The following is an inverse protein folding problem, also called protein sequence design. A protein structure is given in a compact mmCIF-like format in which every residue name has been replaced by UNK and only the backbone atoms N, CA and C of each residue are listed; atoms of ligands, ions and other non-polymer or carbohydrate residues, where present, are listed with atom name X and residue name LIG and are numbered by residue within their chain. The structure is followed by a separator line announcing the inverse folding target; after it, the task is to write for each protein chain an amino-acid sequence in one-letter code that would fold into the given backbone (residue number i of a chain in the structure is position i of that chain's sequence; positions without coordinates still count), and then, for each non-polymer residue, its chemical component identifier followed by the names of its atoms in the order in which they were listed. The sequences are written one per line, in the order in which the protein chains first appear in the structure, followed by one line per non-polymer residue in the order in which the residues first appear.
data_IF_749811054186
#
_entry.id   IF_749811054186
#
_cell.length_a   1.000
_cell.length_b   1.000
_cell.length_c   1.000
_cell.angle_alpha   90.00
_cell.angle_beta   90.00
_cell.angle_gamma   90.00
#
_symmetry.space_group_name_H-M   'P 1'
#
loop_
_entity.id
_entity.type
_entity.pdbx_description
1 polymer ?
#
# COMPACT_ATOMS: atom_id res chain seq x y z
N UNK A 1 -92.19 -1.30 43.07
CA UNK A 1 -91.18 -1.19 41.60
C UNK A 1 -90.36 0.02 41.84
N UNK A 2 -89.34 -0.08 41.21
CA UNK A 2 -88.35 0.93 40.60
C UNK A 2 -86.98 1.09 41.81
N UNK A 3 -86.31 -0.05 41.98
CA UNK A 3 -84.18 0.02 41.01
C UNK A 3 -83.89 1.19 41.92
N UNK A 4 -82.80 0.41 42.55
CA UNK A 4 -81.27 0.82 43.28
C UNK A 4 -80.56 0.60 41.86
N UNK A 5 -80.05 1.79 41.58
CA UNK A 5 -78.58 2.14 40.71
C UNK A 5 -77.19 2.48 41.52
N UNK A 6 -76.35 1.31 41.72
CA UNK A 6 -75.22 1.76 42.19
C UNK A 6 -74.10 2.07 40.88
N UNK A 7 -73.82 3.11 41.23
CA UNK A 7 -72.58 3.22 39.69
C UNK A 7 -71.45 3.02 41.05
N UNK A 8 -70.43 1.91 40.57
CA UNK A 8 -69.45 2.12 40.86
C UNK A 8 -68.27 3.08 40.14
N UNK A 9 -67.23 3.61 40.72
CA UNK A 9 -66.51 4.17 40.29
C UNK A 9 -64.93 3.44 39.97
N UNK A 10 -65.09 3.19 38.78
CA UNK A 10 -63.59 2.62 38.40
C UNK A 10 -62.50 3.55 38.92
N UNK A 11 -61.24 3.32 39.35
CA UNK A 11 -60.24 3.62 40.06
C UNK A 11 -59.13 3.38 38.86
N UNK A 12 -59.25 4.17 37.87
CA UNK A 12 -57.87 4.01 36.63
C UNK A 12 -56.21 4.45 37.50
N UNK A 13 -55.71 3.99 38.18
CA UNK A 13 -54.54 3.68 38.68
C UNK A 13 -53.82 3.66 37.33
N UNK A 14 -53.32 4.98 37.12
CA UNK A 14 -51.72 5.06 35.61
C UNK A 14 -50.57 4.29 36.03
N UNK A 15 -50.52 3.15 35.44
CA UNK A 15 -49.01 2.35 35.42
C UNK A 15 -47.80 3.59 34.75
N UNK A 16 -47.27 4.31 35.28
CA UNK A 16 -45.98 5.20 34.27
C UNK A 16 -45.08 3.87 34.10
N UNK A 17 -45.22 3.78 32.29
CA UNK A 17 -44.56 3.20 31.77
C UNK A 17 -43.15 4.01 32.02
N UNK A 18 -41.70 3.12 32.43
CA UNK A 18 -40.78 3.38 32.60
C UNK A 18 -40.03 3.19 31.43
N UNK A 19 -39.96 4.28 30.58
CA UNK A 19 -38.91 3.99 29.16
C UNK A 19 -37.79 4.09 29.58
N UNK A 20 -37.00 2.85 29.96
CA UNK A 20 -35.47 2.68 30.34
C UNK A 20 -35.13 3.33 28.80
N UNK A 21 -34.28 4.36 28.70
CA UNK A 21 -33.18 4.57 27.49
C UNK A 21 -32.13 3.73 27.55
N UNK A 22 -32.56 2.76 26.48
CA UNK A 22 -31.11 2.31 26.57
C UNK A 22 -30.50 3.28 25.76
N UNK A 23 -29.39 3.44 26.30
CA UNK A 23 -27.93 3.97 25.80
C UNK A 23 -27.13 2.93 25.17
N UNK A 24 -27.31 3.51 23.62
CA UNK A 24 -26.62 2.90 22.81
C UNK A 24 -25.54 3.44 22.61
N UNK A 25 -24.45 2.44 23.71
CA UNK A 25 -22.75 2.82 23.65
C UNK A 25 -22.67 2.88 22.15
N UNK A 26 -21.86 3.86 21.80
CA UNK A 26 -20.88 3.97 20.52
C UNK A 26 -20.52 2.54 20.33
N UNK A 27 -20.50 1.79 19.54
CA UNK A 27 -19.87 0.60 18.61
C UNK A 27 -18.02 1.41 18.75
N UNK A 28 -17.69 0.99 19.75
CA UNK A 28 -15.55 1.55 19.68
C UNK A 28 -15.16 0.26 18.41
N UNK A 29 -14.91 0.99 17.08
CA UNK A 29 -14.29 0.53 16.51
C UNK A 29 -13.11 -0.48 16.61
N UNK A 30 -12.32 -1.47 16.36
CA UNK A 30 -11.58 -2.31 16.54
C UNK A 30 -10.34 -1.63 16.25
N UNK A 31 -8.87 -1.91 16.58
CA UNK A 31 -7.49 -1.38 16.29
C UNK A 31 -7.27 -2.54 15.48
N UNK A 32 -6.08 -2.89 14.42
CA UNK A 32 -5.72 -3.64 14.11
C UNK A 32 -3.92 -4.07 13.52
N UNK A 33 -3.15 -3.91 13.92
CA UNK A 33 -2.17 -3.59 14.12
C UNK A 33 -1.41 -5.05 12.66
N UNK A 34 -0.77 -4.35 11.76
CA UNK A 34 -0.29 -4.85 10.25
C UNK A 34 1.68 -4.49 10.62
N UNK A 35 2.04 -5.71 11.00
CA UNK A 35 3.69 -6.20 10.67
C UNK A 35 3.64 -6.43 8.55
N UNK A 36 4.47 -5.88 8.28
CA UNK A 36 5.01 -5.64 6.80
C UNK A 36 6.58 -5.72 6.85
N UNK A 37 7.08 -6.17 7.79
CA UNK A 37 8.63 -6.17 8.02
C UNK A 37 8.94 -7.33 7.35
N UNK A 38 10.22 -7.26 6.32
CA UNK A 38 10.96 -8.37 6.12
C UNK A 38 12.18 -8.80 6.48
N UNK A 39 12.79 -10.00 7.06
CA UNK A 39 14.45 -9.83 6.55
C UNK A 39 14.32 -10.61 5.10
N UNK A 40 15.69 -10.18 5.00
CA UNK A 40 16.65 -10.66 3.39
C UNK A 40 18.42 -10.75 3.86
N UNK A 41 19.10 -10.94 2.68
CA UNK A 41 19.48 -11.11 2.43
C UNK A 41 20.13 -9.67 1.40
N UNK A 42 21.06 -8.97 1.97
CA UNK A 42 20.97 -7.27 1.80
C UNK A 42 21.19 -7.18 -0.31
N UNK A 43 22.24 -8.21 -0.14
CA UNK A 43 22.90 -8.47 -1.63
C UNK A 43 22.11 -8.98 -2.62
N UNK A 44 20.83 -9.17 -2.24
CA UNK A 44 19.33 -9.66 -3.04
C UNK A 44 18.62 -8.65 -3.09
N UNK A 45 18.51 -7.31 -2.53
CA UNK A 45 17.57 -6.55 -3.16
C UNK A 45 18.52 -5.51 -3.06
N UNK A 46 18.29 -5.19 -4.51
CA UNK A 46 19.20 -4.48 -5.58
C UNK A 46 18.64 -4.05 -6.65
N UNK A 47 19.05 -2.94 -7.41
CA UNK A 47 19.13 -1.77 -8.61
C UNK A 47 18.32 -2.66 -9.57
N UNK A 48 18.02 -1.95 -10.98
CA UNK A 48 18.17 -2.60 -12.11
C UNK A 48 19.69 -2.95 -12.70
N UNK A 49 20.67 -2.06 -12.16
CA UNK A 49 21.70 -2.47 -12.61
C UNK A 49 22.80 -3.21 -11.84
N UNK A 50 22.09 -4.28 -10.91
CA UNK A 50 22.64 -5.01 -9.95
C UNK A 50 22.74 -4.55 -8.76
N UNK A 51 23.27 -3.49 -8.43
CA UNK A 51 23.92 -2.29 -7.16
C UNK A 51 22.95 -2.66 -5.95
N UNK A 52 23.79 -2.85 -4.80
CA UNK A 52 22.81 -3.14 -3.56
C UNK A 52 21.38 -1.03 -3.53
N UNK A 53 20.33 -1.67 -3.34
CA UNK A 53 19.54 -0.46 -2.60
C UNK A 53 20.68 0.28 -1.49
N UNK A 54 20.29 1.22 -1.28
CA UNK A 54 20.36 2.06 -0.03
C UNK A 54 18.94 2.34 0.45
N UNK A 55 18.93 2.20 2.13
CA UNK A 55 17.59 3.25 1.98
C UNK A 55 17.93 4.64 2.60
N UNK A 56 16.66 5.68 2.36
CA UNK A 56 16.93 6.69 3.03
C UNK A 56 16.70 7.16 4.35
N UNK A 57 18.12 7.73 4.61
CA UNK A 57 17.96 8.34 5.90
C UNK A 57 17.49 9.24 6.83
N UNK A 58 16.58 9.90 5.75
CA UNK A 58 15.33 10.72 6.45
C UNK A 58 16.12 12.55 6.61
N UNK A 59 17.51 12.73 5.98
CA UNK A 59 17.73 14.05 5.90
C UNK A 59 16.81 14.65 4.90
N UNK A 60 16.99 15.53 4.85
CA UNK A 60 16.01 16.70 3.64
C UNK A 60 16.26 16.48 1.99
N UNK A 61 17.62 15.74 1.95
CA UNK A 61 18.68 15.43 0.96
C UNK A 61 18.51 14.21 0.73
N UNK A 62 17.67 13.83 -0.42
CA UNK A 62 17.10 12.87 -0.73
C UNK A 62 18.87 12.44 -1.83
N UNK A 63 19.74 11.47 -1.74
CA UNK A 63 20.68 10.69 -2.25
C UNK A 63 20.10 10.24 -3.61
N UNK A 64 20.68 10.13 -4.22
CA UNK A 64 20.84 9.69 -6.22
C UNK A 64 20.42 7.68 -5.90
N UNK A 65 21.06 7.46 -4.89
CA UNK A 65 20.87 5.73 -4.40
C UNK A 65 20.05 5.45 -3.65
N UNK A 66 19.62 6.53 -2.79
CA UNK A 66 19.10 6.21 -1.25
C UNK A 66 17.76 6.15 -2.06
N UNK A 67 16.69 4.86 -0.96
CA UNK A 67 15.53 4.59 -1.83
C UNK A 67 14.42 4.63 -0.12
N UNK A 68 13.50 5.49 -0.42
CA UNK A 68 11.92 5.48 0.24
C UNK A 68 11.52 4.13 0.32
N UNK A 69 11.48 3.40 1.41
CA UNK A 69 10.49 1.97 1.31
C UNK A 69 9.47 2.29 2.36
N UNK A 70 7.71 2.52 1.78
CA UNK A 70 6.94 2.80 2.41
C UNK A 70 5.59 1.69 2.17
N UNK A 71 4.30 1.41 2.81
CA UNK A 71 3.97 0.85 3.06
C UNK A 71 2.52 1.35 2.68
N UNK A 72 1.71 1.46 1.96
CA UNK A 72 0.37 2.51 1.71
C UNK A 72 -0.50 1.83 0.79
N UNK A 73 -1.46 2.79 0.32
CA UNK A 73 -2.28 2.35 -1.14
C UNK A 73 -2.49 3.67 -1.71
N UNK A 74 -3.14 3.23 -2.95
CA UNK A 74 -3.44 4.01 -3.78
C UNK A 74 -4.68 4.95 -3.64
N UNK A 75 -5.06 5.91 -3.94
CA UNK A 75 -6.16 6.62 -3.61
C UNK A 75 -7.47 5.84 -4.45
N UNK A 76 -8.41 6.10 -3.44
CA UNK A 76 -9.52 5.15 -3.81
C UNK A 76 -10.23 5.59 -5.46
N UNK A 77 -10.41 4.22 -6.25
CA UNK A 77 -10.39 4.50 -7.52
C UNK A 77 -9.13 4.69 -8.63
N UNK A 78 -7.54 4.87 -8.45
CA UNK A 78 -6.63 4.56 -8.74
C UNK A 78 -6.79 3.30 -8.28
N UNK A 79 -5.87 2.64 -9.98
CA UNK A 79 -5.11 1.20 -9.95
C UNK A 79 -4.03 1.41 -10.54
N UNK A 80 -2.41 1.38 -9.94
CA UNK A 80 -1.45 1.78 -10.48
C UNK A 80 -1.23 0.07 -11.43
N UNK A 81 -0.91 1.44 -12.88
CA UNK A 81 -0.03 0.42 -14.21
C UNK A 81 0.87 0.65 -14.43
N UNK A 82 1.66 0.30 -15.35
CA UNK A 82 2.31 0.94 -16.25
C UNK A 82 2.44 1.65 -16.59
N UNK A 83 1.30 2.30 -17.10
CA UNK A 83 1.11 3.35 -18.29
C UNK A 83 0.52 4.75 -17.11
N UNK A 84 0.32 4.35 -16.25
CA UNK A 84 0.38 5.62 -14.89
C UNK A 84 1.39 5.77 -13.98
N UNK A 85 2.36 5.43 -13.99
CA UNK A 85 3.64 5.98 -13.56
C UNK A 85 4.04 7.23 -12.76
N UNK A 86 3.67 8.21 -14.06
CA UNK A 86 3.81 9.58 -13.70
C UNK A 86 3.06 10.01 -12.20
N UNK A 87 1.57 9.64 -12.69
CA UNK A 87 0.56 10.02 -11.31
C UNK A 87 0.81 8.84 -10.02
N UNK A 88 1.64 8.33 -10.13
CA UNK A 88 1.53 7.00 -8.70
C UNK A 88 1.70 8.00 -7.43
N UNK A 89 2.59 8.91 -7.38
CA UNK A 89 3.31 9.11 -6.18
C UNK A 89 2.44 10.80 -6.00
N UNK A 90 1.43 11.21 -6.96
CA UNK A 90 0.73 12.01 -6.49
C UNK A 90 -0.98 11.13 -5.85
N UNK A 91 -0.94 10.07 -6.25
CA UNK A 91 -2.21 9.49 -5.55
C UNK A 91 -1.59 8.10 -4.27
N UNK A 92 -0.27 8.17 -4.38
CA UNK A 92 -0.18 7.12 -3.00
C UNK A 92 -0.56 8.03 -1.65
N UNK A 93 -1.05 7.12 -0.78
CA UNK A 93 -1.04 7.08 0.17
C UNK A 93 -0.18 6.44 1.32
N UNK A 94 0.68 7.12 2.36
CA UNK A 94 1.61 6.45 3.12
C UNK A 94 0.39 6.07 4.46
N UNK A 95 0.78 4.57 4.41
CA UNK A 95 0.28 4.01 5.51
C UNK A 95 1.49 4.18 6.84
N UNK A 96 2.60 3.88 6.67
CA UNK A 96 3.78 3.33 7.35
C UNK A 96 4.54 3.44 6.81
N UNK A 97 5.96 3.81 7.20
CA UNK A 97 7.44 3.95 6.30
C UNK A 97 8.43 3.33 6.90
N UNK A 98 9.50 3.03 6.36
CA UNK A 98 10.72 2.72 7.42
C UNK A 98 11.39 3.72 7.47
N UNK A 99 11.47 4.35 8.48
CA UNK A 99 12.86 5.50 8.98
C UNK A 99 13.68 4.16 9.39
N UNK A 100 14.70 4.08 9.41
CA UNK A 100 16.22 3.68 9.49
C UNK A 100 16.65 4.54 10.30
N UNK A 101 17.40 4.02 11.69
CA UNK A 101 17.76 5.25 12.29
C UNK A 101 19.15 4.97 12.07
N UNK A 102 19.57 6.32 11.83
CA UNK A 102 21.25 6.84 11.30
C UNK A 102 21.87 5.99 11.51
N UNK A 103 22.07 4.87 12.97
CA UNK A 103 23.18 4.74 13.61
C UNK A 103 22.91 2.54 13.52
N UNK A 104 21.45 2.28 12.92
CA UNK A 104 21.35 1.11 12.45
C UNK A 104 21.82 0.68 10.70
N UNK A 105 21.89 1.75 10.13
CA UNK A 105 22.07 1.91 8.57
C UNK A 105 23.79 1.81 8.68
N UNK A 106 24.73 1.51 9.54
CA UNK A 106 26.33 1.43 10.14
C UNK A 106 26.35 0.24 10.39
N UNK A 107 25.37 -0.62 10.77
CA UNK A 107 25.37 -1.64 11.74
C UNK A 107 24.39 -3.02 11.04
N UNK A 108 23.17 -2.64 10.43
CA UNK A 108 22.13 -3.83 10.28
C UNK A 108 22.30 -3.58 8.62
N UNK A 109 23.06 -2.27 7.57
CA UNK A 109 23.39 -2.35 6.59
C UNK A 109 24.36 -2.10 5.69
N UNK A 110 25.43 -2.81 7.21
CA UNK A 110 27.08 -2.95 6.79
C UNK A 110 27.27 -4.07 5.21
N UNK A 111 27.87 -3.48 4.77
CA UNK A 111 28.14 -4.56 3.10
C UNK A 111 29.07 -5.77 3.60
N UNK A 112 28.60 -6.52 4.24
CA UNK A 112 29.43 -7.80 4.74
C UNK A 112 28.82 -8.63 3.66
N UNK A 113 29.10 -9.17 2.49
CA UNK A 113 28.74 -11.12 1.94
C UNK A 113 28.10 -12.20 2.80
N UNK A 114 26.73 -12.14 2.77
CA UNK A 114 26.36 -13.38 3.54
C UNK A 114 25.42 -12.49 5.25
N UNK A 115 25.57 -10.99 5.36
CA UNK A 115 24.98 -10.55 6.38
C UNK A 115 23.11 -10.40 5.88
N UNK A 116 22.33 -10.66 7.00
CA UNK A 116 21.22 -10.45 6.68
C UNK A 116 21.08 -9.16 6.85
N UNK A 117 19.97 -8.34 6.49
CA UNK A 117 19.57 -6.73 6.48
C UNK A 117 17.57 -7.53 6.93
N UNK A 118 16.98 -6.71 7.58
CA UNK A 118 15.57 -6.52 7.62
C UNK A 118 15.34 -4.88 7.39
N UNK A 119 14.10 -5.17 6.53
CA UNK A 119 13.43 -3.37 6.86
C UNK A 119 12.12 -4.05 7.96
N UNK A 120 11.86 -3.81 9.50
CA UNK A 120 11.23 -3.80 9.90
C UNK A 120 10.55 -2.39 9.84
N UNK A 121 8.82 -2.89 9.63
CA UNK A 121 7.86 -1.71 10.00
C UNK A 121 6.61 -2.63 10.74
N UNK A 122 6.00 -1.94 11.41
CA UNK A 122 4.21 -1.91 12.44
C UNK A 122 3.61 -0.53 12.42
N UNK A 123 2.47 -1.06 12.17
CA UNK A 123 1.37 0.08 12.22
C UNK A 123 0.09 -0.55 12.62
N UNK A 124 -0.45 0.34 13.56
CA UNK A 124 -2.03 0.20 13.82
C UNK A 124 -2.52 0.66 12.85
N UNK A 125 -3.97 0.08 11.89
CA UNK A 125 -4.99 1.00 11.29
C UNK A 125 -5.52 0.76 12.91
N UNK A 126 -6.57 2.18 12.92
CA UNK A 126 -7.06 2.49 14.19
C UNK A 126 -8.33 2.42 13.46
N UNK A 127 -9.63 2.46 14.43
CA UNK A 127 -11.03 3.12 14.31
C UNK A 127 -11.14 4.56 13.33
N UNK A 128 -12.18 4.06 12.40
CA UNK A 128 -12.02 4.80 10.85
C UNK A 128 -11.09 4.65 9.80
N UNK A 129 -10.10 3.87 9.96
CA UNK A 129 -9.54 3.73 8.59
C UNK A 129 -7.84 4.80 8.34
N UNK A 130 -7.31 4.47 9.62
CA UNK A 130 -6.08 5.55 9.85
C UNK A 130 -5.36 5.14 10.59
N UNK A 131 -3.71 5.61 9.94
CA UNK A 131 -3.03 5.05 10.57
C UNK A 131 -2.14 5.71 11.87
N UNK A 132 -1.50 5.21 12.86
CA UNK A 132 -0.78 5.88 13.90
C UNK A 132 0.64 5.82 13.86
N UNK A 133 1.33 5.46 12.20
CA UNK A 133 2.69 5.50 12.45
C UNK A 133 3.16 6.97 11.84
N UNK A 134 4.25 7.68 12.65
CA UNK A 134 4.86 8.97 12.42
C UNK A 134 4.97 9.56 10.76
N UNK A 135 5.11 8.43 9.96
CA UNK A 135 5.06 8.68 8.64
C UNK A 135 3.87 9.13 8.07
N UNK A 136 2.81 9.08 8.52
CA UNK A 136 1.34 8.91 8.00
C UNK A 136 0.66 10.20 8.37
N UNK A 137 0.29 11.37 6.85
CA UNK A 137 0.30 12.56 6.20
C UNK A 137 -1.08 12.90 6.60
N UNK A 138 -2.00 11.69 5.89
CA UNK A 138 -3.40 11.89 5.80
C UNK A 138 -3.83 11.24 4.75
N UNK A 139 -5.36 11.10 4.87
CA UNK A 139 -5.47 9.92 4.37
C UNK A 139 -6.49 8.76 5.04
N UNK A 140 -7.14 8.20 4.16
CA UNK A 140 -8.07 6.82 4.97
C UNK A 140 -7.73 5.54 4.01
N UNK A 141 -7.76 4.40 4.75
CA UNK A 141 -7.18 3.12 3.85
C UNK A 141 -8.81 2.42 4.15
N UNK A 142 -10.10 2.60 3.42
CA UNK A 142 -10.77 1.94 3.34
C UNK A 142 -10.66 0.18 3.36
N UNK A 143 -12.06 -0.22 3.96
CA UNK A 143 -11.96 -1.56 4.02
C UNK A 143 -11.64 -2.75 2.81
N UNK A 144 -11.05 -3.49 2.43
CA UNK A 144 -10.58 -3.99 1.47
C UNK A 144 -9.80 -3.42 0.13
N UNK A 145 -9.29 -2.27 0.90
CA UNK A 145 -8.10 -1.63 -0.56
C UNK A 145 -6.81 -2.29 -0.05
N UNK A 146 -6.23 -2.24 -1.75
CA UNK A 146 -5.25 -3.28 -1.69
C UNK A 146 -3.92 -2.36 -0.94
N UNK A 147 -3.06 -2.88 -0.66
CA UNK A 147 -2.18 -2.50 -0.08
C UNK A 147 -0.79 -3.10 -0.86
N UNK A 148 0.18 -2.28 -0.75
CA UNK A 148 1.16 -2.13 -1.54
C UNK A 148 2.91 -1.62 -0.63
N UNK A 149 3.90 -2.13 -0.84
CA UNK A 149 4.85 -1.45 -0.56
C UNK A 149 5.63 -1.26 -1.81
N UNK A 150 6.21 0.08 -1.71
CA UNK A 150 6.60 0.74 -2.47
C UNK A 150 7.69 1.51 -2.26
N UNK A 151 8.69 0.85 -3.02
CA UNK A 151 10.74 1.35 -2.88
C UNK A 151 10.58 1.93 -4.20
N UNK A 152 11.25 3.07 -3.96
CA UNK A 152 11.56 4.19 -4.69
C UNK A 152 12.65 5.18 -4.60
N UNK A 153 13.62 5.70 -5.55
CA UNK A 153 15.04 6.44 -5.26
C UNK A 153 14.33 8.11 -5.30
N UNK A 154 13.07 8.12 -6.38
CA UNK A 154 12.65 9.33 -6.75
C UNK A 154 11.06 9.09 -6.42
N UNK A 155 10.64 10.61 -6.83
CA UNK A 155 9.55 11.10 -6.74
C UNK A 155 8.57 11.37 -8.10
N UNK A 156 9.45 11.48 -9.37
CA UNK A 156 8.96 11.85 -10.55
C UNK A 156 9.78 10.68 -11.33
N UNK A 157 8.96 10.11 -12.34
CA UNK A 157 9.59 9.30 -13.54
C UNK A 157 10.17 10.42 -14.45
N UNK A 158 11.88 9.50 -15.09
CA UNK A 158 12.83 10.24 -15.64
C UNK A 158 14.15 9.16 -15.58
N UNK A 159 15.41 9.96 -16.08
CA UNK A 159 16.38 9.38 -16.08
C UNK A 159 16.65 9.20 -14.32
N UNK A 160 17.48 8.02 -14.08
CA UNK A 160 18.03 7.38 -12.89
C UNK A 160 16.53 7.12 -11.81
N UNK A 161 15.49 7.13 -12.08
CA UNK A 161 14.20 7.04 -11.30
C UNK A 161 14.38 4.90 -11.69
N UNK A 162 14.31 4.79 -9.77
CA UNK A 162 14.29 3.36 -9.81
C UNK A 162 13.19 2.74 -8.85
N UNK A 163 12.39 2.61 -9.47
CA UNK A 163 11.22 1.79 -8.57
C UNK A 163 10.87 0.77 -8.55
N UNK A 164 10.42 0.16 -7.39
CA UNK A 164 9.05 -1.46 -7.43
C UNK A 164 7.78 -1.34 -6.78
N UNK A 165 6.91 -1.66 -7.15
CA UNK A 165 6.03 -1.82 -6.29
C UNK A 165 5.29 -3.17 -6.42
N UNK A 166 5.32 -3.79 -5.10
CA UNK A 166 4.62 -5.17 -5.18
C UNK A 166 3.73 -5.69 -4.31
N UNK A 167 3.29 -6.48 -4.24
CA UNK A 167 1.93 -7.00 -3.22
C UNK A 167 1.64 -8.24 -3.16
N UNK A 168 0.71 -8.76 -2.37
CA UNK A 168 0.07 -10.02 -2.45
C UNK A 168 -1.39 -9.60 -2.65
N UNK A 169 -1.87 -10.47 -4.07
CA UNK A 169 -3.02 -9.91 -4.93
C UNK A 169 -3.84 -11.34 -4.60
N UNK A 170 -3.30 -12.70 -4.49
CA UNK A 170 -4.17 -13.93 -4.22
C UNK A 170 -3.77 -13.98 -3.25
N UNK A 171 -4.34 -15.74 -3.04
CA UNK A 171 -4.49 -16.78 -2.13
C UNK A 171 -5.09 -16.42 -1.00
N UNK A 172 -5.20 -16.92 0.01
CA UNK A 172 -6.54 -17.15 1.16
C UNK A 172 -5.98 -15.72 1.78
N UNK A 173 -5.23 -15.07 1.87
CA UNK A 173 -5.23 -13.27 2.39
C UNK A 173 -4.46 -12.82 1.64
N UNK A 174 -5.16 -11.83 1.07
CA UNK A 174 -4.91 -10.96 -0.33
C UNK A 174 -4.40 -9.78 0.79
N UNK A 175 -3.39 -8.94 0.55
CA UNK A 175 -2.81 -8.01 1.05
C UNK A 175 -3.80 -6.56 0.98
N UNK A 176 -4.90 -6.52 2.03
CA UNK A 176 -5.87 -5.69 1.65
C UNK A 176 -6.35 -5.02 3.05
N UNK A 177 -6.69 -3.76 3.21
CA UNK A 177 -6.88 -3.39 4.81
C UNK A 177 -8.08 -3.74 5.06
N UNK A 178 -7.96 -4.50 6.03
CA UNK A 178 -9.36 -4.99 7.29
C UNK A 178 -10.33 -3.92 7.43
N UNK A 179 -11.36 -4.74 7.88
CA UNK A 179 -12.49 -3.85 8.07
C UNK A 179 -12.47 -3.49 9.73
N UNK A 180 -12.07 -2.52 10.40
CA UNK A 180 -11.89 -2.26 12.21
C UNK A 180 -12.92 -2.21 11.99
N UNK A 181 -14.78 -1.92 11.62
CA UNK A 181 -15.95 -2.10 12.30
C UNK A 181 -16.18 -3.72 12.28
N UNK A 182 -15.49 -4.48 12.00
CA UNK A 182 -15.96 -6.00 11.87
C UNK A 182 -16.14 -6.52 13.18
N UNK A 183 -16.93 -7.84 13.09
CA UNK A 183 -17.56 -8.19 14.51
C UNK A 183 -17.39 -9.66 14.29
N UNK A 184 -16.79 -10.49 14.64
CA UNK A 184 -15.34 -10.52 15.80
C UNK A 184 -14.60 -9.47 15.14
N UNK A 185 -13.69 -8.65 15.37
CA UNK A 185 -12.93 -8.09 15.35
C UNK A 185 -11.80 -8.53 14.29
N UNK A 186 -11.07 -7.96 13.54
CA UNK A 186 -10.12 -8.18 12.75
C UNK A 186 -9.10 -8.66 13.71
N UNK A 187 -8.19 -10.12 13.19
CA UNK A 187 -6.69 -10.19 13.96
C UNK A 187 -5.47 -9.65 13.27
N UNK A 188 -4.94 -9.32 13.85
CA UNK A 188 -3.27 -8.75 13.32
C UNK A 188 -2.74 -9.17 12.02
N UNK A 189 -2.29 -8.43 11.25
CA UNK A 189 -2.00 -8.75 9.91
C UNK A 189 -0.31 -8.70 9.89
N UNK A 190 -0.08 -9.90 8.78
CA UNK A 190 1.16 -10.26 8.38
C UNK A 190 1.45 -10.32 7.03
N UNK A 191 2.27 -9.03 6.54
CA UNK A 191 2.68 -8.80 5.51
C UNK A 191 3.76 -9.04 4.77
N UNK A 192 4.18 -10.18 4.87
CA UNK A 192 5.95 -10.58 4.80
C UNK A 192 5.87 -10.64 3.18
N UNK A 193 7.15 -10.25 2.90
CA UNK A 193 7.52 -10.43 1.14
C UNK A 193 7.42 -12.12 0.81
N UNK A 194 7.71 -12.74 1.76
CA UNK A 194 7.48 -14.37 1.91
C UNK A 194 6.40 -14.95 1.03
N UNK A 195 4.62 -14.02 1.12
CA UNK A 195 3.72 -13.97 0.92
C UNK A 195 3.73 -13.00 -0.28
N UNK A 196 4.75 -12.36 -0.90
CA UNK A 196 4.28 -11.18 -1.61
C UNK A 196 4.10 -12.19 -3.16
N UNK A 197 3.17 -11.93 -4.07
CA UNK A 197 2.24 -12.50 -5.14
C UNK A 197 2.93 -11.69 -6.48
N UNK A 198 3.42 -10.72 -6.77
CA UNK A 198 2.62 -9.72 -7.76
C UNK A 198 3.76 -8.46 -7.95
N UNK A 199 4.05 -8.07 -8.45
CA UNK A 199 5.31 -7.19 -8.71
C UNK A 199 4.43 -6.07 -10.35
N UNK A 200 3.91 -5.11 -9.90
CA UNK A 200 3.64 -3.89 -11.12
C UNK A 200 4.37 -3.28 -11.39
N UNK A 201 5.59 -3.03 -11.37
CA UNK A 201 6.50 -2.43 -11.49
C UNK A 201 7.74 -3.15 -10.43
N UNK A 202 9.01 -3.54 -11.15
CA UNK A 202 10.15 -4.23 -10.66
C UNK A 202 10.55 -5.93 -11.09
N UNK A 203 11.00 -6.40 -9.99
CA UNK A 203 10.60 -8.15 -10.11
C UNK A 203 10.43 -8.61 -8.37
N UNK A 204 9.99 -9.40 -7.58
CA UNK A 204 9.87 -10.16 -6.58
C UNK A 204 10.46 -11.43 -7.13
N UNK A 205 10.84 -12.11 -6.03
CA UNK A 205 10.97 -13.45 -5.65
C UNK A 205 11.99 -13.88 -6.96
N UNK A 206 12.57 -13.82 -7.17
CA UNK A 206 13.67 -13.91 -8.03
C UNK A 206 14.55 -15.46 -8.12
N UNK A 207 15.12 -16.08 -9.50
CA UNK A 207 14.67 -17.28 -9.80
C UNK A 207 15.51 -18.29 -8.23
N UNK A 208 16.56 -17.75 -7.65
CA UNK A 208 17.14 -18.67 -6.59
C UNK A 208 16.50 -17.94 -5.10
N UNK A 209 15.44 -17.13 -5.47
CA UNK A 209 14.56 -16.42 -4.15
C UNK A 209 14.31 -18.27 -2.80
N UNK A 210 15.27 -17.67 -1.76
CA UNK A 210 15.21 -18.91 -0.83
C UNK A 210 13.96 -18.67 0.13
N UNK A 211 13.06 -17.98 -0.71
CA UNK A 211 11.51 -17.54 0.16
C UNK A 211 10.46 -17.48 -0.04
N UNK A 212 10.31 -18.96 -1.14
CA UNK A 212 8.98 -19.56 -0.78
C UNK A 212 8.12 -18.82 -2.08
N UNK A 213 8.26 -17.30 -2.08
CA UNK A 213 7.02 -16.66 -3.08
C UNK A 213 7.23 -17.29 -4.54
N UNK A 214 6.05 -16.50 -4.95
CA UNK A 214 5.80 -16.80 -6.31
C UNK A 214 6.93 -15.34 -7.16
N UNK A 215 7.96 -15.98 -8.32
CA UNK A 215 8.13 -15.01 -8.69
C UNK A 215 7.23 -14.56 -9.46
N UNK A 216 7.78 -12.88 -9.69
CA UNK A 216 6.70 -11.91 -10.36
C UNK A 216 7.63 -10.97 -10.36
N UNK A 217 7.24 -10.39 -11.96
CA UNK A 217 7.90 -9.53 -12.88
C UNK A 217 7.05 -8.40 -13.23
N UNK A 218 7.35 -7.21 -12.84
CA UNK A 218 6.59 -6.26 -13.59
C UNK A 218 6.53 -5.42 -14.46
N UNK A 219 6.15 -4.82 -14.85
CA UNK A 219 7.11 -3.98 -16.60
C UNK A 219 8.20 -2.60 -15.85
N UNK A 220 8.55 -2.05 -16.28
CA UNK A 220 9.92 -1.17 -16.65
C UNK A 220 10.99 -2.44 -17.67
N UNK A 221 12.34 -1.40 -16.63
CA UNK A 221 13.29 -2.45 -17.92
C UNK A 221 14.72 -2.17 -17.24
N UNK A 222 14.93 -3.43 -16.93
CA UNK A 222 15.97 -3.75 -16.40
C UNK A 222 17.53 -4.11 -17.18
N UNK A 223 18.48 -4.21 -16.43
CA UNK A 223 19.85 -4.59 -17.43
C UNK A 223 20.25 -5.96 -16.91
N UNK A 224 19.72 -6.95 -18.38
CA UNK A 224 19.77 -8.42 -18.22
C UNK A 224 21.19 -8.68 -18.39
N UNK A 225 22.35 -7.61 -18.12
CA UNK A 225 23.70 -8.33 -18.01
C UNK A 225 24.21 -7.97 -16.17
N UNK A 226 23.43 -7.80 -15.30
CA UNK A 226 23.13 -7.80 -14.48
C UNK A 226 23.27 -9.23 -13.40
N UNK A 227 23.08 -9.30 -12.00
CA UNK A 227 23.05 -10.56 -11.25
C UNK A 227 21.70 -10.92 -11.44
N UNK A 228 21.68 -12.26 -11.56
CA UNK A 228 19.95 -13.02 -11.82
C UNK A 228 19.33 -13.53 -10.56
N UNK A 229 20.18 -13.42 -9.75
CA UNK A 229 20.17 -13.83 -8.09
C UNK A 229 19.61 -12.65 -7.44
N UNK A 230 18.04 -12.68 -6.96
CA UNK A 230 17.38 -10.81 -6.24
C UNK A 230 16.48 -12.11 -5.75
N UNK A 231 16.16 -10.92 -4.57
CA UNK A 231 14.80 -10.71 -3.37
C UNK A 231 14.04 -10.14 -3.97
N UNK A 232 14.50 -8.78 -4.80
CA UNK A 232 13.81 -7.40 -4.76
C UNK A 232 14.98 -6.97 -5.72
N UNK A 233 14.04 -6.66 -6.97
CA UNK A 233 14.93 -5.44 -7.78
C UNK A 233 13.81 -4.66 -8.51
N UNK A 234 14.35 -2.95 -8.18
CA UNK A 234 14.10 -2.63 -8.62
C UNK A 234 14.32 -2.56 -10.18
N UNK A 235 13.65 -1.44 -10.96
CA UNK A 235 13.44 -0.81 -12.57
C UNK A 235 13.54 0.21 -12.68
N UNK A 236 14.29 0.74 -13.92
CA UNK A 236 14.61 2.16 -14.29
C UNK A 236 13.16 2.41 -14.67
N UNK A 237 12.61 3.44 -14.41
CA UNK A 237 11.26 4.00 -14.85
C UNK A 237 11.53 5.16 -15.52
N UNK A 238 12.28 5.07 -16.74
CA UNK A 238 12.16 6.19 -17.87
C UNK A 238 11.30 6.62 -18.02
N UNK A 239 10.83 7.70 -18.49
CA UNK A 239 9.57 8.17 -19.10
C UNK A 239 9.66 7.44 -20.46
N UNK A 240 8.52 6.79 -20.64
CA UNK A 240 7.94 6.43 -21.74
C UNK A 240 8.07 7.42 -22.84
N UNK A 241 8.62 6.94 -24.29
CA UNK A 241 8.64 7.92 -25.04
C UNK A 241 7.36 8.39 -25.36
N UNK A 242 7.21 9.90 -24.91
CA UNK A 242 5.81 10.32 -24.97
C UNK A 242 5.42 10.03 -26.65
N UNK A 243 4.58 10.03 -26.88
CA UNK A 243 3.97 9.43 -28.19
C UNK A 243 4.34 10.86 -29.23
N UNK A 244 5.25 10.43 -30.07
CA UNK A 244 6.40 11.73 -30.75
C UNK A 244 5.06 12.35 -31.40
N UNK A 245 5.23 13.73 -30.98
CA UNK A 245 4.32 15.07 -31.93
C UNK A 245 4.16 14.46 -33.07
N UNK A 246 4.62 13.62 -34.08
CA UNK A 246 4.45 13.15 -35.66
C UNK A 246 3.29 12.49 -34.97
N UNK A 247 3.45 11.41 -34.19
CA UNK A 247 2.30 10.68 -34.59
C UNK A 247 0.79 11.23 -34.13
N UNK A 248 0.59 12.34 -32.70
CA UNK A 248 -0.33 13.01 -33.00
C UNK A 248 -0.51 13.87 -34.04
N UNK A 249 0.23 14.25 -35.02
CA UNK A 249 0.11 15.25 -36.41
C UNK A 249 -0.84 14.08 -36.75
N UNK A 250 -0.33 13.04 -37.35
CA UNK A 250 -0.87 11.90 -38.07
C UNK A 250 -2.26 11.95 -37.55
N UNK A 251 -2.93 11.77 -36.63
CA UNK A 251 -4.24 11.42 -36.04
C UNK A 251 -4.98 12.73 -36.24
N UNK A 252 -4.00 14.05 -35.92
CA UNK A 252 -4.98 15.30 -36.47
C UNK A 252 -4.96 15.29 -37.64
N UNK A 253 -4.21 15.20 -38.37
CA UNK A 253 -4.81 15.22 -39.88
C UNK A 253 -5.11 14.08 -40.83
N UNK A 254 -5.62 13.18 -40.25
CA UNK A 254 -6.24 11.90 -40.67
C UNK A 254 -7.88 12.31 -40.22
N UNK A 255 -8.62 13.01 -39.51
CA UNK A 255 -10.28 13.38 -38.40
C UNK A 255 -10.21 14.56 -39.65
N UNK A 256 -9.26 15.32 -40.20
CA UNK A 256 -9.19 16.72 -40.79
C UNK A 256 -9.47 16.09 -42.48
N UNK A 257 -9.12 14.99 -42.81
CA UNK A 257 -9.46 14.62 -44.13
C UNK A 257 -10.54 13.84 -44.49
N UNK A 258 -11.32 13.54 -43.32
CA UNK A 258 -12.61 12.47 -43.10
C UNK A 258 -13.92 13.69 -43.02
N UNK A 259 -13.35 14.88 -42.78
CA UNK A 259 -14.32 15.79 -42.06
C UNK A 259 -14.59 16.67 -43.11
N UNK A 260 -13.49 16.91 -44.47
CA UNK A 260 -13.86 17.67 -46.15
C UNK A 260 -14.72 16.25 -47.31
N UNK A 261 -14.87 15.38 -46.73
CA UNK A 261 -15.45 14.20 -47.54
C UNK A 261 -17.29 14.43 -47.05
N UNK A 262 -18.11 15.39 -46.47
CA UNK A 262 -19.27 15.81 -46.66
C UNK A 262 -19.80 17.08 -47.01
#
# INVERSE_FOLDING_TARGET
MKRLVLSRAIDRRCLPLLALPLLAAPASGATVEIDWGTSFVLERVIQSDGSAITPYDGDDTWGANEFKIELGAFAVGFTPTVANLEDWVANWQVFDAITVPDADIADGFSSGAGETASFAGNATLLDGQTSDSEDYVAGTFPAGTQSYVFIRNRDTVGTGAEWILYTNESGAEPWTFPDTTAVPAPTPRSWDLVDADTAVVGAINGPDSLGGGTNSVGGGTYDTSGPTDYIIRTHNVASLPEPSPALSLLFGLSIIGLTRRR
#
